data_IF_493148733933
#
_entry.id   IF_493148733933
#
_cell.length_a   1.000
_cell.length_b   1.000
_cell.length_c   1.000
_cell.angle_alpha   90.00
_cell.angle_beta   90.00
_cell.angle_gamma   90.00
#
_symmetry.space_group_name_H-M   'P 1'
#
loop_
_entity.id
_entity.type
_entity.pdbx_description
1 polymer ?
#
# COMPACT_ATOMS: atom_id res chain seq x y z
N UNK A 1 -34.70 -29.40 29.21
CA UNK A 1 -33.22 -28.61 29.63
C UNK A 1 -33.03 -29.39 27.85
N UNK A 2 -33.32 -28.32 27.30
CA UNK A 2 -32.42 -28.38 25.65
C UNK A 2 -31.19 -27.84 25.68
N UNK A 3 -30.27 -28.10 25.56
CA UNK A 3 -28.53 -27.83 25.03
C UNK A 3 -28.45 -27.84 24.13
N UNK A 4 -28.60 -26.79 23.16
CA UNK A 4 -27.78 -26.52 21.61
C UNK A 4 -26.48 -25.70 21.35
N UNK A 5 -25.30 -26.29 21.59
CA UNK A 5 -24.25 -26.65 20.96
C UNK A 5 -24.06 -26.33 20.04
N UNK A 6 -23.82 -24.26 19.67
CA UNK A 6 -23.39 -23.98 18.50
C UNK A 6 -21.58 -24.09 18.66
N UNK A 7 -21.43 -25.29 17.27
CA UNK A 7 -20.04 -25.45 17.01
C UNK A 7 -19.71 -23.93 16.33
N UNK A 8 -19.39 -23.07 16.44
CA UNK A 8 -18.13 -21.92 15.75
C UNK A 8 -17.07 -22.19 15.16
N UNK A 9 -17.39 -22.41 13.87
CA UNK A 9 -16.18 -22.59 13.01
C UNK A 9 -15.61 -21.75 12.84
N UNK A 10 -14.54 -21.39 14.01
CA UNK A 10 -13.48 -20.55 13.37
C UNK A 10 -12.85 -20.99 11.76
N UNK A 11 -12.82 -19.75 10.78
CA UNK A 11 -11.58 -20.18 9.88
C UNK A 11 -10.78 -19.59 10.05
N UNK A 12 -9.68 -20.46 10.70
CA UNK A 12 -8.43 -20.33 11.08
C UNK A 12 -7.74 -20.31 9.59
N UNK A 13 -7.11 -19.27 9.52
CA UNK A 13 -6.20 -18.79 8.68
C UNK A 13 -4.63 -19.98 8.20
N UNK A 14 -4.96 -20.16 7.09
CA UNK A 14 -3.61 -21.11 6.94
C UNK A 14 -2.28 -20.78 7.12
N UNK A 15 -1.24 -21.12 8.15
CA UNK A 15 -0.05 -20.78 8.20
C UNK A 15 0.95 -21.48 7.53
N UNK A 16 1.70 -20.84 6.59
CA UNK A 16 2.86 -21.37 5.70
C UNK A 16 3.93 -21.27 5.94
N UNK A 17 5.06 -22.19 5.88
CA UNK A 17 6.70 -21.80 6.33
C UNK A 17 7.20 -20.55 5.58
N UNK A 18 6.73 -20.63 4.62
CA UNK A 18 7.62 -19.40 4.00
C UNK A 18 6.95 -19.66 2.70
N UNK A 19 6.68 -18.06 1.70
CA UNK A 19 5.92 -17.81 0.62
C UNK A 19 6.67 -16.96 -0.08
N UNK A 20 6.72 -17.01 -1.67
CA UNK A 20 7.08 -15.85 -2.46
C UNK A 20 6.06 -14.82 -2.75
N UNK A 21 6.72 -13.91 -2.44
CA UNK A 21 6.62 -12.36 -2.77
C UNK A 21 6.97 -11.72 -3.35
N UNK A 22 6.94 -12.72 -5.21
CA UNK A 22 7.76 -12.02 -6.08
C UNK A 22 6.84 -10.94 -7.39
N UNK A 23 5.60 -11.23 -6.76
CA UNK A 23 4.58 -10.13 -7.65
C UNK A 23 3.42 -9.27 -6.40
N UNK A 24 4.22 -8.20 -6.15
CA UNK A 24 3.52 -7.34 -5.14
C UNK A 24 2.09 -7.00 -5.90
N UNK A 25 0.88 -7.20 -5.31
CA UNK A 25 0.11 -6.77 -5.85
C UNK A 25 -1.10 -8.07 -5.93
N UNK A 26 -0.32 -8.84 -6.45
CA UNK A 26 -1.21 -10.30 -6.97
C UNK A 26 -2.14 -11.15 -5.35
N UNK A 27 -2.03 -11.21 -4.53
CA UNK A 27 -2.15 -11.30 -2.93
C UNK A 27 -2.24 -10.59 -2.05
N UNK A 28 -2.87 -9.05 -2.50
CA UNK A 28 -3.06 -8.17 -1.42
C UNK A 28 -4.49 -8.40 -0.23
N UNK A 29 -3.45 -8.19 1.31
CA UNK A 29 -4.74 -8.61 2.14
C UNK A 29 -5.51 -7.67 2.61
N UNK A 30 -6.82 -8.83 2.35
CA UNK A 30 -8.38 -8.04 1.97
C UNK A 30 -9.20 -7.88 3.41
N UNK A 31 -8.23 -8.17 4.65
CA UNK A 31 -8.87 -8.22 6.29
C UNK A 31 -8.57 -6.63 6.69
N UNK A 32 -8.96 -6.79 8.10
CA UNK A 32 -8.47 -5.48 8.51
C UNK A 32 -7.05 -5.40 9.14
N UNK A 33 -6.33 -4.24 8.36
CA UNK A 33 -5.16 -4.24 8.61
C UNK A 33 -4.63 -3.77 10.01
N UNK A 34 -5.27 -3.16 10.95
CA UNK A 34 -5.00 -2.81 12.04
C UNK A 34 -5.74 -4.02 13.50
N UNK A 35 -6.82 -4.80 12.66
CA UNK A 35 -7.37 -6.01 13.84
C UNK A 35 -6.15 -7.20 13.23
N UNK A 36 -5.05 -7.43 12.23
CA UNK A 36 -4.50 -8.10 11.82
C UNK A 36 -3.13 -8.73 13.05
N UNK A 37 -3.01 -7.08 13.83
CA UNK A 37 -1.96 -6.98 14.22
C UNK A 37 -2.34 -7.69 16.15
N UNK A 38 -3.40 -8.52 16.35
CA UNK A 38 -4.09 -9.38 16.52
C UNK A 38 -3.51 -10.79 17.03
N UNK A 39 -3.28 -11.16 15.76
CA UNK A 39 -2.41 -12.57 15.12
C UNK A 39 -0.92 -12.53 15.89
N UNK A 40 -0.48 -11.51 15.80
CA UNK A 40 1.11 -11.86 16.68
C UNK A 40 0.81 -12.06 18.37
N UNK A 41 0.43 -13.43 18.90
CA UNK A 41 -0.12 -13.78 20.07
C UNK A 41 1.05 -13.69 20.94
N UNK A 42 2.47 -13.51 20.17
CA UNK A 42 4.06 -13.93 20.99
C UNK A 42 3.76 -12.16 21.34
N UNK A 43 3.20 -11.46 20.99
CA UNK A 43 3.83 -9.53 21.21
C UNK A 43 2.75 -9.39 22.88
N UNK A 44 3.05 -8.65 23.78
CA UNK A 44 2.09 -8.45 24.91
C UNK A 44 1.09 -7.46 24.55
N UNK A 45 0.04 -7.97 25.01
CA UNK A 45 -0.90 -7.29 25.04
C UNK A 45 -1.36 -6.33 24.46
N UNK A 46 -0.42 -4.72 25.71
CA UNK A 46 -0.31 -3.97 25.41
C UNK A 46 0.65 -3.64 24.24
N UNK A 47 1.47 -3.73 24.20
CA UNK A 47 2.56 -3.43 22.69
C UNK A 47 0.90 -3.68 21.42
N UNK A 48 0.46 -4.96 21.59
CA UNK A 48 -0.45 -4.60 20.13
C UNK A 48 -1.63 -3.26 20.47
N UNK A 49 -2.26 -3.33 21.33
CA UNK A 49 -3.00 -2.26 21.46
C UNK A 49 -2.49 -0.76 21.34
N UNK A 50 -1.06 -0.58 21.63
CA UNK A 50 -0.44 1.09 20.66
C UNK A 50 -0.11 0.65 19.53
N UNK A 51 0.50 -0.45 18.85
CA UNK A 51 0.82 -0.51 17.62
C UNK A 51 -1.05 -0.47 17.05
N UNK A 52 -1.75 -0.44 17.04
CA UNK A 52 -3.05 -0.54 16.68
C UNK A 52 -3.62 0.39 17.04
N UNK A 53 -3.76 0.91 17.97
CA UNK A 53 -4.10 2.58 17.94
C UNK A 53 -3.19 3.74 17.31
N UNK A 54 -2.08 3.38 17.03
CA UNK A 54 -0.95 4.34 16.35
C UNK A 54 -1.35 3.87 14.88
N UNK A 55 -1.97 2.68 14.20
CA UNK A 55 -2.52 2.33 13.12
C UNK A 55 -3.60 2.75 12.73
N UNK A 56 -4.44 2.74 13.20
CA UNK A 56 -5.88 3.21 12.64
C UNK A 56 -5.78 4.88 13.07
N UNK A 57 -4.77 5.74 13.34
CA UNK A 57 -4.41 7.32 13.03
C UNK A 57 -3.64 7.58 11.88
N UNK A 58 -2.84 6.34 11.47
CA UNK A 58 -2.27 6.57 10.71
C UNK A 58 -0.34 7.03 10.82
N UNK A 59 -0.53 6.77 11.94
CA UNK A 59 0.75 7.52 12.71
C UNK A 59 2.09 6.82 12.90
N UNK A 60 2.33 6.71 11.71
CA UNK A 60 3.28 5.58 11.27
C UNK A 60 4.85 6.38 11.49
N UNK A 61 6.05 5.88 11.59
CA UNK A 61 7.06 6.20 12.06
C UNK A 61 8.08 6.97 10.94
N UNK A 62 7.92 6.18 10.21
CA UNK A 62 8.47 6.46 8.55
C UNK A 62 7.59 6.00 7.31
N UNK A 63 8.39 6.28 6.16
CA UNK A 63 7.95 5.27 5.08
C UNK A 63 9.69 4.76 4.62
N UNK A 64 9.25 3.32 4.20
CA UNK A 64 10.62 2.92 3.80
C UNK A 64 10.48 2.29 1.99
N UNK A 65 11.70 2.28 1.71
CA UNK A 65 11.69 0.86 0.54
C UNK A 65 11.94 -0.18 0.70
N UNK A 66 11.53 -0.93 0.14
CA UNK A 66 11.42 -2.45 0.11
C UNK A 66 11.93 -2.98 -1.08
N UNK A 67 13.21 -3.68 -1.11
CA UNK A 67 14.17 -4.20 -2.24
C UNK A 67 14.05 -5.64 -2.04
N UNK A 68 14.87 -6.06 -3.18
CA UNK A 68 15.13 -7.37 -2.98
C UNK A 68 15.73 -7.74 -2.10
N UNK A 69 16.88 -7.31 -1.72
CA UNK A 69 17.82 -7.70 -0.74
C UNK A 69 17.81 -6.54 0.46
N UNK A 70 17.17 -5.66 0.60
CA UNK A 70 17.53 -4.79 1.68
C UNK A 70 15.45 -4.42 1.99
N UNK A 71 15.97 -3.51 3.26
CA UNK A 71 14.79 -2.65 3.89
C UNK A 71 15.57 -1.43 3.96
N UNK A 72 15.56 0.09 3.41
CA UNK A 72 15.77 1.21 3.44
C UNK A 72 14.41 2.25 3.80
N UNK A 73 15.39 2.85 4.88
CA UNK A 73 14.80 3.66 5.83
C UNK A 73 15.34 4.98 6.64
N UNK A 74 15.21 5.97 7.24
CA UNK A 74 16.27 6.80 8.11
C UNK A 74 16.69 5.49 9.21
N UNK A 75 16.28 4.99 9.30
CA UNK A 75 16.27 3.75 10.35
C UNK A 75 17.46 2.51 9.62
N UNK A 76 17.95 1.75 10.59
CA UNK A 76 18.46 0.20 9.96
C UNK A 76 17.39 -0.75 10.26
N UNK A 77 17.08 -1.73 9.37
CA UNK A 77 16.03 -2.49 9.18
C UNK A 77 16.95 -4.08 8.62
N UNK A 78 16.51 -4.69 9.44
CA UNK A 78 16.78 -6.29 8.80
C UNK A 78 16.16 -6.52 7.52
N UNK A 79 16.78 -7.11 6.68
CA UNK A 79 16.04 -7.54 5.82
C UNK A 79 15.07 -8.64 5.62
N UNK A 80 14.72 -9.24 6.91
CA UNK A 80 13.82 -10.34 6.80
C UNK A 80 12.40 -9.66 7.14
N UNK A 81 11.42 -10.13 6.48
CA UNK A 81 9.76 -9.38 6.85
C UNK A 81 9.25 -11.42 7.23
N UNK A 82 8.72 -11.34 8.04
CA UNK A 82 7.82 -12.44 8.88
C UNK A 82 6.86 -12.32 9.24
N UNK A 83 5.83 -13.58 9.28
CA UNK A 83 4.44 -13.47 9.65
C UNK A 83 3.43 -12.65 8.82
N UNK A 84 3.78 -12.74 7.48
CA UNK A 84 3.31 -11.26 6.31
C UNK A 84 2.24 -12.39 6.16
N UNK A 85 0.55 -11.28 6.41
CA UNK A 85 -0.98 -11.78 6.15
C UNK A 85 -0.92 -11.60 4.56
N UNK A 86 -1.82 -12.54 3.96
CA UNK A 86 -1.77 -12.26 2.78
C UNK A 86 -3.35 -12.71 2.27
N UNK A 87 -3.92 -11.93 1.16
CA UNK A 87 -5.40 -12.35 0.73
C UNK A 87 -6.11 -12.09 1.03
N UNK A 88 -7.33 -12.58 0.80
CA UNK A 88 -8.96 -12.93 1.42
C UNK A 88 -8.93 -13.90 2.59
N UNK A 89 -8.40 -15.18 2.60
CA UNK A 89 -8.43 -16.08 3.13
C UNK A 89 -7.49 -15.60 4.41
N UNK A 90 -6.69 -14.76 4.70
CA UNK A 90 -5.88 -14.32 5.78
C UNK A 90 -4.83 -15.61 6.01
N UNK A 91 -3.88 -16.08 4.99
CA UNK A 91 -2.78 -16.68 4.82
C UNK A 91 -1.72 -16.19 5.56
N UNK A 92 -1.13 -16.83 6.78
CA UNK A 92 -0.09 -16.12 7.43
C UNK A 92 1.43 -16.76 6.81
N UNK A 93 2.18 -16.53 6.40
CA UNK A 93 3.65 -16.81 5.93
C UNK A 93 4.05 -16.47 7.25
N UNK A 94 5.12 -17.79 7.58
CA UNK A 94 6.12 -17.16 8.57
C UNK A 94 7.84 -16.35 7.66
N UNK A 95 8.02 -16.65 6.79
CA UNK A 95 8.52 -16.10 6.05
C UNK A 95 8.07 -15.73 5.01
N UNK A 96 8.64 -14.72 3.86
CA UNK A 96 8.51 -14.09 2.44
C UNK A 96 10.14 -13.89 2.01
N UNK A 97 9.82 -14.59 0.57
CA UNK A 97 11.39 -14.20 -0.19
C UNK A 97 10.49 -13.11 -1.09
N UNK A 98 11.87 -12.55 -1.28
CA UNK A 98 11.61 -11.39 -2.54
C UNK A 98 12.72 -11.83 -4.04
N UNK A 99 13.44 -12.59 -3.66
CA UNK A 99 14.37 -13.44 -4.69
C UNK A 99 14.62 -13.40 -5.92
N UNK A 100 13.03 -13.27 -6.57
CA UNK A 100 12.96 -13.05 -8.41
C UNK A 100 12.22 -11.89 -8.69
N UNK A 101 12.65 -10.88 -7.31
CA UNK A 101 12.13 -9.58 -7.97
C UNK A 101 13.28 -8.76 -8.82
N UNK A 102 13.21 -8.05 -9.96
CA UNK A 102 14.56 -7.36 -10.23
C UNK A 102 15.40 -6.45 -9.24
N UNK A 103 16.43 -6.46 -9.37
CA UNK A 103 17.57 -5.25 -8.34
C UNK A 103 16.66 -4.00 -8.14
N UNK A 104 16.47 -3.79 -9.17
CA UNK A 104 15.93 -2.00 -9.28
C UNK A 104 13.99 -1.91 -8.84
N UNK A 105 13.82 -3.19 -8.68
CA UNK A 105 12.14 -3.52 -7.99
C UNK A 105 12.48 -2.68 -6.44
N UNK A 106 10.96 -2.01 -6.48
CA UNK A 106 10.76 -1.13 -4.95
C UNK A 106 9.83 -1.46 -4.64
N UNK A 107 9.18 -1.61 -3.83
CA UNK A 107 8.09 -1.08 -2.94
C UNK A 107 8.09 -0.03 -2.14
N UNK A 108 7.02 0.66 -1.80
CA UNK A 108 7.03 1.65 -0.51
C UNK A 108 6.43 0.97 0.83
N UNK A 109 6.73 0.83 2.16
CA UNK A 109 5.84 0.56 3.05
C UNK A 109 5.76 1.02 4.20
N UNK A 110 5.10 1.29 5.10
CA UNK A 110 4.84 1.67 5.91
C UNK A 110 5.16 1.07 7.22
N UNK A 111 5.87 2.04 8.52
CA UNK A 111 6.47 1.09 9.46
C UNK A 111 6.23 1.49 10.76
N UNK A 112 5.29 0.90 11.71
CA UNK A 112 5.34 1.18 13.05
C UNK A 112 5.54 0.53 13.83
N UNK A 113 6.14 0.87 14.97
CA UNK A 113 7.00 0.63 15.70
C UNK A 113 6.80 0.62 17.51
N UNK A 114 6.51 -0.14 18.11
CA UNK A 114 6.62 0.03 19.62
C UNK A 114 7.87 -0.47 20.52
N UNK A 115 8.75 0.14 20.72
CA UNK A 115 9.98 -0.45 21.05
C UNK A 115 10.40 -0.76 20.14
N UNK A 116 11.42 -2.40 20.00
CA UNK A 116 11.47 -2.77 19.14
C UNK A 116 10.77 -4.11 18.40
N UNK A 117 9.10 -3.86 18.26
CA UNK A 117 8.40 -4.73 18.06
C UNK A 117 8.09 -3.64 16.63
N UNK A 118 8.46 -3.84 15.46
CA UNK A 118 7.89 -3.37 14.44
C UNK A 118 7.23 -3.95 13.18
N UNK A 119 5.83 -3.26 12.55
CA UNK A 119 5.02 -3.92 11.99
C UNK A 119 5.51 -2.84 10.37
N UNK A 120 5.38 -3.60 9.34
CA UNK A 120 5.60 -3.19 8.24
C UNK A 120 4.19 -3.44 7.15
N UNK A 121 4.02 -2.65 6.61
CA UNK A 121 2.74 -2.66 5.65
C UNK A 121 2.83 -2.10 4.61
N UNK A 122 3.35 -2.88 3.08
CA UNK A 122 3.52 -2.36 1.95
C UNK A 122 2.32 -1.62 1.62
N UNK A 123 2.27 -0.41 0.85
CA UNK A 123 1.49 0.17 0.21
C UNK A 123 0.47 0.00 -1.09
N UNK A 124 0.88 -0.98 -1.88
CA UNK A 124 0.23 -1.47 -3.03
C UNK A 124 -0.87 -2.96 -1.85
N UNK A 125 0.38 -3.89 -1.30
CA UNK A 125 -0.39 -5.18 -1.46
C UNK A 125 -1.44 -4.61 -0.01
N UNK A 126 -1.16 -3.99 1.08
CA UNK A 126 -1.39 -3.38 2.39
C UNK A 126 -1.30 -4.96 3.16
N UNK A 127 -0.28 -5.65 2.75
CA UNK A 127 0.23 -7.07 3.70
C UNK A 127 0.64 -6.68 4.84
N UNK A 128 -0.20 -7.56 5.88
CA UNK A 128 0.62 -6.82 7.18
C UNK A 128 1.34 -7.74 7.93
N UNK A 129 3.28 -7.48 8.25
CA UNK A 129 3.83 -7.94 8.16
C UNK A 129 4.95 -7.84 9.15
N UNK A 130 5.94 -8.57 9.84
CA UNK A 130 6.84 -7.65 11.30
C UNK A 130 8.14 -7.69 10.72
N UNK A 131 9.14 -6.59 11.02
CA UNK A 131 10.21 -6.59 10.31
C UNK A 131 11.27 -5.80 11.74
N UNK A 132 12.44 -6.16 11.77
CA UNK A 132 13.43 -5.89 13.20
C UNK A 132 14.15 -4.63 12.68
N UNK A 133 14.23 -3.92 13.42
CA UNK A 133 14.94 -2.49 13.45
C UNK A 133 16.17 -3.02 14.41
N UNK A 134 17.26 -2.44 13.16
CA UNK A 134 18.85 -2.53 13.99
C UNK A 134 18.90 -1.53 14.56
N UNK A 135 19.50 -1.74 15.86
CA UNK A 135 19.67 -1.06 16.67
C UNK A 135 18.75 0.04 17.54
N UNK A 136 19.26 0.48 19.00
CA UNK A 136 17.83 1.10 19.76
C UNK A 136 18.09 2.91 19.24
N UNK A 137 18.59 3.13 18.22
CA UNK A 137 18.94 4.36 17.61
C UNK A 137 17.39 5.41 17.82
N UNK A 138 17.09 6.96 18.21
CA UNK A 138 16.09 7.37 18.38
C UNK A 138 15.26 7.63 16.66
N UNK A 139 14.33 7.51 16.37
CA UNK A 139 13.96 8.24 15.28
C UNK A 139 14.45 9.46 15.03
N UNK A 140 15.27 10.06 14.11
CA UNK A 140 15.63 11.40 13.78
C UNK A 140 14.18 11.30 13.23
N UNK A 141 13.18 12.08 13.83
CA UNK A 141 12.03 13.14 12.83
C UNK A 141 13.07 13.61 12.08
N UNK A 142 13.25 13.69 10.51
CA UNK A 142 13.73 14.80 9.88
C UNK A 142 12.18 15.22 8.94
N UNK A 143 11.69 16.45 9.47
CA UNK A 143 10.69 16.86 8.69
C UNK A 143 11.34 17.61 7.52
N UNK A 144 11.88 16.90 6.42
CA UNK A 144 12.30 16.77 5.49
C UNK A 144 13.06 16.61 4.20
N UNK A 145 12.35 14.83 4.79
CA UNK A 145 12.68 13.74 3.64
C UNK A 145 12.14 14.10 2.34
N UNK A 146 12.52 15.23 1.40
CA UNK A 146 12.06 16.05 0.01
C UNK A 146 13.32 14.67 -0.34
N UNK A 147 12.60 14.33 -1.90
CA UNK A 147 12.83 14.11 -3.56
C UNK A 147 14.28 13.70 -3.05
N UNK A 148 14.86 12.33 -3.57
CA UNK A 148 16.22 11.98 -3.46
C UNK A 148 17.17 13.51 -4.48
N UNK A 149 18.15 13.83 -4.26
CA UNK A 149 18.90 14.52 -4.53
C UNK A 149 20.04 14.18 -5.63
N UNK A 150 19.97 14.96 -7.02
CA UNK A 150 20.46 14.34 -7.87
C UNK A 150 21.68 14.08 -7.70
N UNK A 151 22.38 13.29 -8.42
CA UNK A 151 24.09 13.25 -8.15
C UNK A 151 24.39 13.78 -9.19
N UNK A 152 26.13 14.57 -8.00
CA UNK A 152 26.74 15.52 -8.83
C UNK A 152 27.62 14.76 -9.92
N UNK A 153 27.67 15.58 -11.33
CA UNK A 153 28.26 15.34 -12.38
C UNK A 153 29.73 15.30 -12.07
N UNK A 154 30.79 14.61 -12.72
CA UNK A 154 32.08 14.38 -12.22
C UNK A 154 32.81 15.52 -12.99
N UNK A 155 33.87 16.16 -12.18
CA UNK A 155 34.95 16.61 -12.32
C UNK A 155 35.14 17.79 -12.94
N UNK A 156 35.63 18.81 -12.98
CA UNK A 156 36.17 20.10 -13.10
C UNK A 156 37.37 20.61 -12.27
N UNK A 157 38.02 19.80 -12.48
CA UNK A 157 39.41 20.61 -11.40
C UNK A 157 39.66 22.22 -12.26
N UNK A 158 39.88 23.22 -11.46
CA UNK A 158 39.81 24.61 -11.49
C UNK A 158 40.18 25.03 -10.13
N UNK A 159 41.91 25.55 -9.84
CA UNK A 159 42.39 26.10 -9.00
C UNK A 159 42.15 27.84 -9.70
N UNK A 160 41.65 28.74 -9.24
CA UNK A 160 41.33 30.10 -9.56
C UNK A 160 41.05 30.55 -8.06
N UNK A 161 41.71 31.05 -7.26
CA UNK A 161 41.99 31.91 -6.11
C UNK A 161 41.15 33.40 -6.44
N UNK A 162 40.35 33.47 -5.49
CA UNK A 162 39.63 35.23 -5.36
C UNK A 162 40.40 36.06 -5.48
N UNK A 163 40.21 37.24 -5.38
CA UNK A 163 40.21 38.51 -4.99
C UNK A 163 38.62 38.70 -5.19
N UNK A 164 38.48 39.64 -3.56
CA UNK A 164 37.13 40.28 -3.05
C UNK A 164 37.37 41.61 -4.39
N UNK A 165 36.03 41.93 -4.66
CA UNK A 165 35.66 42.89 -4.31
C UNK A 165 34.11 43.15 -4.84
N UNK A 166 33.82 43.72 -3.49
CA UNK A 166 31.90 44.04 -2.94
C UNK A 166 31.57 45.47 -3.99
N UNK A 167 30.82 45.27 -4.69
CA UNK A 167 29.55 46.22 -5.40
C UNK A 167 28.29 45.86 -4.92
N UNK A 168 27.84 46.41 -3.93
CA UNK A 168 26.50 46.16 -4.06
C UNK A 168 25.45 46.75 -5.34
N UNK A 169 25.17 45.39 -6.37
CA UNK A 169 24.32 46.37 -7.29
C UNK A 169 22.86 46.71 -6.87
N UNK A 170 22.27 47.60 -6.41
CA UNK A 170 20.95 48.18 -6.64
C UNK A 170 20.26 48.48 -7.68
N UNK A 171 19.06 47.53 -8.09
CA UNK A 171 18.57 47.18 -9.23
C UNK A 171 17.32 48.21 -8.62
N UNK A 172 17.02 49.69 -9.27
CA UNK A 172 15.96 50.36 -9.78
C UNK A 172 15.02 49.85 -10.45
N UNK A 173 13.75 49.45 -10.32
CA UNK A 173 12.83 49.00 -11.66
C UNK A 173 12.66 50.01 -12.25
N UNK A 174 12.92 50.20 -13.93
CA UNK A 174 12.36 51.06 -14.38
C UNK A 174 10.68 51.20 -15.04
N UNK A 175 9.84 51.39 -14.54
CA UNK A 175 8.53 51.86 -14.61
C UNK A 175 7.88 52.69 -15.85
N UNK A 176 7.05 52.65 -16.64
CA UNK A 176 6.19 53.32 -17.63
C UNK A 176 6.63 52.65 -18.84
N UNK A 177 5.72 51.97 -20.15
CA UNK A 177 5.29 51.70 -21.04
C UNK A 177 4.10 50.86 -20.88
N UNK A 178 2.91 51.59 -20.67
CA UNK A 178 1.93 51.22 -21.59
C UNK A 178 1.73 51.75 -22.91
N UNK A 179 0.78 51.89 -24.34
CA UNK A 179 -0.38 50.68 -23.80
C UNK A 179 -0.58 50.00 -24.91
N UNK A 180 -1.58 48.71 -24.62
CA UNK A 180 -1.48 47.68 -25.68
C UNK A 180 -2.63 46.63 -25.13
N UNK A 181 -3.87 46.59 -25.14
CA UNK A 181 -4.63 45.51 -25.03
C UNK A 181 -4.48 44.17 -24.11
N UNK A 182 -5.45 44.44 -23.23
CA UNK A 182 -6.18 43.23 -22.83
C UNK A 182 -6.38 41.88 -22.67
N UNK A 183 -5.92 41.20 -21.70
CA UNK A 183 -6.30 40.29 -21.15
C UNK A 183 -6.10 40.08 -19.71
N UNK A 184 -7.52 40.21 -18.75
CA UNK A 184 -7.86 40.40 -17.48
C UNK A 184 -7.05 38.56 -16.75
N UNK A 185 -6.74 38.83 -15.65
CA UNK A 185 -6.62 38.07 -14.92
C UNK A 185 -8.02 37.10 -14.08
N UNK A 186 -8.40 35.85 -14.80
CA UNK A 186 -9.16 34.78 -14.10
C UNK A 186 -9.78 35.40 -12.65
N UNK A 187 -11.01 35.73 -11.91
CA UNK A 187 -11.64 35.62 -10.74
C UNK A 187 -11.23 34.52 -10.46
N UNK A 188 -11.32 34.40 -8.86
CA UNK A 188 -11.64 32.99 -8.00
C UNK A 188 -12.58 32.89 -8.09
N UNK A 189 -13.03 31.47 -8.24
CA UNK A 189 -14.85 30.39 -8.11
C UNK A 189 -14.92 30.99 -6.48
N UNK A 190 -16.50 31.31 -6.50
CA UNK A 190 -17.22 31.19 -5.46
C UNK A 190 -17.39 29.38 -5.08
N UNK A 191 -17.64 29.61 -3.72
CA UNK A 191 -18.12 28.10 -3.25
C UNK A 191 -19.36 27.98 -3.43
N UNK A 192 -19.46 26.62 -3.41
CA UNK A 192 -20.73 26.44 -3.30
C UNK A 192 -21.93 26.60 -2.36
N UNK A 193 -23.40 26.79 -2.19
CA UNK A 193 -24.07 27.12 -1.29
C UNK A 193 -24.38 25.69 -0.50
N UNK A 194 -24.55 25.72 0.40
CA UNK A 194 -25.47 24.98 1.48
C UNK A 194 -27.03 24.27 0.52
N UNK A 195 -26.81 22.61 0.75
CA UNK A 195 -27.88 22.45 -0.18
C UNK A 195 -28.96 22.26 0.61
N UNK A 196 -30.27 22.78 0.46
CA UNK A 196 -31.46 22.72 1.29
C UNK A 196 -32.55 21.84 0.20
N UNK A 197 -33.08 20.93 1.05
CA UNK A 197 -33.37 19.63 0.09
C UNK A 197 -34.96 20.51 0.16
N UNK A 198 -35.71 20.98 -1.58
CA UNK A 198 -37.15 20.39 -1.35
C UNK A 198 -37.54 21.50 -2.16
N UNK A 199 -37.81 21.59 -3.39
CA UNK A 199 -38.90 22.00 -4.41
C UNK A 199 -38.30 21.92 -5.69
N UNK A 200 -38.63 21.06 -6.51
CA UNK A 200 -38.33 20.99 -7.98
C UNK A 200 -39.16 21.78 -8.81
N UNK A 201 -38.73 22.70 -9.57
CA UNK A 201 -39.76 23.43 -10.53
C UNK A 201 -40.46 22.42 -11.51
N UNK A 202 -41.32 22.51 -12.05
CA UNK A 202 -41.76 21.67 -13.51
C UNK A 202 -41.28 22.04 -14.81
N UNK A 203 -40.47 21.43 -15.39
CA UNK A 203 -40.22 21.20 -16.47
C UNK A 203 -38.64 21.03 -16.50
N UNK A 204 -37.77 20.46 -15.56
CA UNK A 204 -36.63 20.14 -16.20
C UNK A 204 -36.76 18.53 -16.67
N UNK A 205 -35.61 18.28 -17.68
CA UNK A 205 -35.97 16.87 -17.96
C UNK A 205 -35.01 16.05 -17.62
N UNK A 206 -35.45 15.20 -17.10
CA UNK A 206 -34.44 13.64 -16.04
C UNK A 206 -33.19 13.37 -16.39
N UNK A 207 -32.14 13.73 -15.35
CA UNK A 207 -31.01 13.25 -15.68
C UNK A 207 -30.46 11.96 -16.07
N UNK A 208 -30.03 12.09 -17.44
CA UNK A 208 -29.21 11.16 -18.41
C UNK A 208 -28.59 10.26 -17.58
N UNK A 209 -28.45 9.06 -17.08
CA UNK A 209 -27.37 8.12 -16.69
C UNK A 209 -26.74 7.28 -17.57
N UNK A 210 -25.26 7.29 -17.04
CA UNK A 210 -24.67 6.99 -18.29
C UNK A 210 -24.74 5.04 -18.00
N UNK A 211 -25.52 4.67 -19.44
CA UNK A 211 -25.63 3.45 -19.19
C UNK A 211 -24.38 2.37 -19.21
N UNK A 212 -23.98 1.81 -18.66
CA UNK A 212 -23.35 0.99 -18.04
C UNK A 212 -23.16 -0.17 -19.45
N UNK A 213 -21.93 -0.28 -19.88
CA UNK A 213 -22.05 -1.87 -21.30
C UNK A 213 -22.68 -2.77 -20.70
N UNK A 214 -22.86 -3.82 -21.15
CA UNK A 214 -23.57 -5.44 -20.54
C UNK A 214 -22.23 -5.77 -20.38
N UNK A 215 -22.40 -6.36 -18.86
CA UNK A 215 -21.54 -7.17 -18.54
C UNK A 215 -21.29 -8.18 -19.95
N UNK A 216 -19.93 -8.60 -19.85
CA UNK A 216 -19.88 -10.36 -21.51
C UNK A 216 -19.92 -11.65 -20.66
N UNK A 217 -20.70 -11.95 -20.22
CA UNK A 217 -20.66 -13.72 -19.57
C UNK A 217 -19.28 -14.03 -19.69
N UNK A 218 -18.99 -14.56 -18.22
CA UNK A 218 -17.14 -15.10 -18.18
C UNK A 218 -17.05 -16.30 -19.04
N UNK A 219 -15.87 -16.23 -19.99
CA UNK A 219 -15.31 -17.63 -20.71
C UNK A 219 -15.22 -18.48 -19.61
N UNK A 220 -16.02 -19.89 -19.76
CA UNK A 220 -14.94 -20.60 -18.40
C UNK A 220 -13.59 -20.84 -19.21
N UNK A 221 -12.64 -20.96 -18.40
CA UNK A 221 -11.23 -21.05 -18.98
C UNK A 221 -11.06 -22.73 -18.91
N UNK A 222 -10.44 -23.53 -20.31
CA UNK A 222 -10.08 -24.55 -20.52
C UNK A 222 -9.38 -25.61 -19.48
N UNK A 223 -9.51 -25.03 -18.38
CA UNK A 223 -9.18 -25.55 -16.94
C UNK A 223 -10.59 -26.62 -16.17
N UNK A 224 -11.94 -25.30 -16.62
CA UNK A 224 -13.06 -25.30 -15.97
C UNK A 224 -13.72 -26.80 -16.87
N UNK A 225 -13.30 -27.02 -18.06
CA UNK A 225 -13.43 -28.03 -18.58
C UNK A 225 -12.89 -29.70 -18.67
N UNK A 226 -11.57 -29.62 -18.10
CA UNK A 226 -10.82 -30.52 -17.57
C UNK A 226 -11.58 -31.07 -16.32
N UNK A 227 -12.03 -29.79 -15.58
CA UNK A 227 -12.42 -30.80 -14.21
C UNK A 227 -13.59 -31.46 -13.92
N UNK A 228 -14.51 -31.05 -15.30
CA UNK A 228 -16.19 -30.94 -15.87
C UNK A 228 -15.67 -33.09 -15.87
N UNK A 229 -14.64 -32.59 -17.01
CA UNK A 229 -14.26 -34.09 -17.51
C UNK A 229 -13.91 -34.93 -17.34
N UNK A 230 -13.06 -35.20 -16.17
CA UNK A 230 -12.55 -35.64 -14.99
C UNK A 230 -13.55 -36.65 -14.02
N UNK A 231 -14.33 -35.31 -13.43
CA UNK A 231 -15.65 -35.77 -12.64
C UNK A 231 -16.52 -37.05 -13.94
N UNK A 232 -16.85 -36.66 -15.34
CA UNK A 232 -17.78 -37.71 -15.58
C UNK A 232 -17.25 -39.12 -15.54
N UNK A 233 -15.52 -39.11 -16.29
CA UNK A 233 -14.90 -40.71 -16.37
C UNK A 233 -14.80 -41.17 -14.64
N UNK A 234 -14.62 -40.57 -13.58
CA UNK A 234 -14.71 -41.25 -12.56
C UNK A 234 -15.95 -41.76 -12.18
N UNK A 235 -17.02 -41.29 -12.63
CA UNK A 235 -18.48 -41.38 -11.89
C UNK A 235 -18.61 -42.31 -12.89
N UNK A 236 -18.56 -42.31 -14.15
CA UNK A 236 -17.93 -43.56 -15.12
C UNK A 236 -17.79 -44.67 -14.84
N UNK A 237 -16.44 -44.50 -14.45
CA UNK A 237 -15.75 -45.96 -13.84
C UNK A 237 -16.27 -46.24 -12.62
N UNK A 238 -16.19 -45.68 -11.73
CA UNK A 238 -17.26 -45.99 -10.47
C UNK A 238 -18.50 -46.68 -10.49
N UNK A 239 -19.38 -46.35 -12.00
CA UNK A 239 -20.51 -47.62 -12.13
C UNK A 239 -20.58 -48.45 -12.34
N UNK A 240 -19.13 -48.35 -13.44
CA UNK A 240 -18.64 -49.77 -14.05
C UNK A 240 -17.94 -50.66 -13.03
N UNK A 241 -17.23 -50.33 -11.91
CA UNK A 241 -16.94 -51.23 -11.02
C UNK A 241 -18.04 -51.19 -10.49
N UNK A 242 -19.26 -51.24 -10.08
CA UNK A 242 -20.64 -51.78 -9.20
C UNK A 242 -21.30 -52.64 -10.01
N UNK A 243 -21.05 -53.16 -11.19
CA UNK A 243 -21.90 -53.47 -12.30
C UNK A 243 -21.57 -54.77 -12.95
N UNK A 244 -20.00 -55.31 -12.60
CA UNK A 244 -19.72 -56.21 -12.62
C UNK A 244 -18.81 -56.91 -11.43
#
# INVERSE_FOLDING_TARGET
MSLIATLALAASGAVLPSCSWDHPGRDPFMGDVVAAVDDYKDLPAATRAKLKARMAKLDYDEIVLIERDRISGVAQYGNDIRDMHFGSRGVTCQTVTRKSWAQQMQERGLVYCEGDQCILVPTICRNVSRIKREGDGPLLINPGAGVPAAAPPPDSAGTSTMPADQTPLDFAPPGAGLPGSLTAPAAPTPAPPPVTPGITPPGAPPPSFPILPPATPAVPEPATWLMFGAGLLLTGYAKRRRSG
#
